data_IF_630617553545
#
_entry.id   IF_630617553545
#
_cell.length_a   1.000
_cell.length_b   1.000
_cell.length_c   1.000
_cell.angle_alpha   90.00
_cell.angle_beta   90.00
_cell.angle_gamma   90.00
#
_symmetry.space_group_name_H-M   'P 1'
#
loop_
_entity.id
_entity.type
_entity.pdbx_description
1 polymer ?
#
# COMPACT_ATOMS: atom_id res chain seq x y z
N UNK A 1 -3.88 12.67 -21.15
CA UNK A 1 -2.74 12.67 -20.26
C UNK A 1 -2.33 11.24 -19.67
N UNK A 2 -1.71 10.64 -19.64
CA UNK A 2 -1.05 9.18 -19.25
C UNK A 2 -1.29 8.89 -17.25
N UNK A 3 -2.40 7.96 -16.96
CA UNK A 3 -2.34 7.79 -15.61
C UNK A 3 -1.24 8.06 -15.09
N UNK A 4 0.28 7.26 -15.25
CA UNK A 4 1.17 7.45 -14.42
C UNK A 4 1.81 8.58 -14.70
N UNK A 5 1.87 9.43 -15.81
CA UNK A 5 1.89 11.15 -15.49
C UNK A 5 1.59 11.89 -14.13
N UNK A 6 0.30 11.36 -14.09
CA UNK A 6 -0.41 11.82 -13.11
C UNK A 6 0.15 11.38 -11.47
N UNK A 7 0.15 10.20 -11.73
CA UNK A 7 0.44 9.53 -10.26
C UNK A 7 2.06 10.21 -9.94
N UNK A 8 3.00 10.51 -10.92
CA UNK A 8 4.06 11.25 -10.70
C UNK A 8 3.95 12.48 -9.94
N UNK A 9 3.10 13.07 -10.97
CA UNK A 9 2.91 14.57 -10.73
C UNK A 9 2.33 14.50 -9.40
N UNK A 10 1.50 13.99 -8.71
CA UNK A 10 0.82 13.92 -7.28
C UNK A 10 1.87 13.52 -6.12
N UNK A 11 2.83 12.17 -6.61
CA UNK A 11 3.75 11.87 -5.80
C UNK A 11 4.93 12.89 -5.87
N UNK A 12 5.34 13.65 -6.81
CA UNK A 12 5.83 14.74 -6.92
C UNK A 12 5.70 16.12 -5.78
N UNK A 13 4.42 16.45 -5.69
CA UNK A 13 3.52 17.53 -4.80
C UNK A 13 3.54 17.04 -3.38
N UNK A 14 3.14 15.67 -2.98
CA UNK A 14 3.25 14.92 -1.97
C UNK A 14 4.58 15.12 -1.34
N UNK A 15 5.76 14.72 -2.19
CA UNK A 15 6.95 14.56 -1.44
C UNK A 15 7.36 16.32 -1.03
N UNK A 16 7.12 17.27 -1.93
CA UNK A 16 7.08 18.73 -1.63
C UNK A 16 6.15 19.12 -0.18
N UNK A 17 5.23 18.62 -0.23
CA UNK A 17 4.35 19.12 0.70
C UNK A 17 5.32 18.53 2.13
N UNK A 18 5.82 16.92 1.97
CA UNK A 18 6.32 16.51 3.35
C UNK A 18 7.99 17.14 3.17
N UNK A 19 8.49 18.00 2.40
CA UNK A 19 9.39 18.39 2.51
C UNK A 19 9.20 19.80 2.94
N UNK A 20 8.34 20.36 3.12
CA UNK A 20 7.94 21.44 3.47
C UNK A 20 7.65 21.36 5.28
N UNK A 21 6.90 20.44 5.49
CA UNK A 21 7.08 19.73 7.03
C UNK A 21 8.10 20.01 7.80
N UNK A 22 7.96 20.83 8.83
CA UNK A 22 8.66 20.72 10.09
C UNK A 22 8.86 19.34 10.80
N UNK A 23 9.97 19.72 11.92
CA UNK A 23 10.15 18.68 12.34
C UNK A 23 9.06 18.37 13.39
N UNK A 24 8.65 19.45 14.39
CA UNK A 24 7.84 18.88 15.23
C UNK A 24 6.43 18.49 14.58
N UNK A 25 6.20 18.93 13.41
CA UNK A 25 4.82 18.52 12.67
C UNK A 25 4.80 16.99 12.67
N UNK A 26 6.18 16.34 12.36
CA UNK A 26 6.19 15.02 11.99
C UNK A 26 6.67 14.13 12.81
N UNK A 27 7.05 14.83 14.27
CA UNK A 27 7.13 14.30 15.77
C UNK A 27 5.93 14.47 16.11
N UNK A 28 4.50 15.13 15.87
CA UNK A 28 3.19 15.23 16.42
C UNK A 28 2.94 13.99 15.97
N UNK A 29 2.97 13.91 14.47
CA UNK A 29 2.02 12.96 13.52
C UNK A 29 2.42 11.62 14.37
N UNK A 30 3.80 11.56 14.30
CA UNK A 30 4.56 10.03 15.29
C UNK A 30 3.75 9.80 16.18
N UNK A 31 3.78 11.00 17.20
CA UNK A 31 2.92 10.70 18.16
C UNK A 31 1.20 10.62 17.99
N UNK A 32 1.05 11.11 17.61
CA UNK A 32 -0.55 11.35 17.38
C UNK A 32 -1.50 10.07 16.61
N UNK A 33 -0.98 9.28 15.55
CA UNK A 33 -0.95 8.04 15.03
C UNK A 33 -0.06 6.81 15.63
N UNK A 34 0.56 6.96 16.87
CA UNK A 34 1.46 6.02 17.63
C UNK A 34 2.42 5.23 16.26
N UNK A 35 3.02 5.68 15.51
CA UNK A 35 3.34 5.45 14.45
C UNK A 35 4.81 5.14 14.92
N UNK A 36 5.31 3.50 14.74
CA UNK A 36 6.30 2.83 14.98
C UNK A 36 6.74 1.71 13.88
N UNK A 37 7.72 1.45 13.60
CA UNK A 37 7.74 0.30 12.78
C UNK A 37 7.57 -0.79 12.98
N UNK A 38 6.86 -1.30 14.12
CA UNK A 38 6.14 -2.51 13.77
C UNK A 38 4.56 -1.73 13.11
N UNK A 39 4.10 -0.72 13.18
CA UNK A 39 2.73 -0.58 12.60
C UNK A 39 2.66 -0.45 11.27
N UNK A 40 4.51 0.21 10.46
CA UNK A 40 4.80 -0.35 9.40
C UNK A 40 4.45 -1.78 8.82
N UNK A 41 4.39 -2.89 9.91
CA UNK A 41 4.11 -4.03 9.26
C UNK A 41 2.91 -4.44 9.26
N UNK A 42 1.92 -3.84 9.95
CA UNK A 42 0.23 -4.30 10.07
C UNK A 42 -0.13 -3.95 8.76
N UNK A 43 -0.58 -3.11 8.31
CA UNK A 43 -0.82 -3.03 6.85
C UNK A 43 -0.56 -3.81 5.88
N UNK A 44 0.64 -4.21 5.55
CA UNK A 44 1.18 -5.72 5.10
C UNK A 44 0.56 -6.65 5.39
N UNK A 45 0.38 -7.26 6.84
CA UNK A 45 -0.22 -8.69 7.40
C UNK A 45 -1.22 -8.73 6.72
N UNK A 46 -1.95 -7.32 7.17
CA UNK A 46 -3.48 -7.28 6.91
C UNK A 46 -3.91 -7.28 5.35
N UNK A 47 -3.41 -6.91 4.72
CA UNK A 47 -3.31 -7.20 3.32
C UNK A 47 -3.23 -8.41 2.77
N UNK A 48 -1.89 -9.55 3.31
CA UNK A 48 -2.38 -10.86 2.74
C UNK A 48 -3.13 -11.58 3.76
N UNK A 49 -3.76 -11.52 5.03
CA UNK A 49 -5.15 -11.99 5.62
C UNK A 49 -6.15 -11.88 4.81
N UNK A 50 -6.51 -10.57 4.64
CA UNK A 50 -7.67 -10.14 4.35
C UNK A 50 -7.89 -10.58 2.96
N UNK A 51 -6.88 -10.55 1.98
CA UNK A 51 -6.94 -10.66 0.71
C UNK A 51 -7.37 -12.23 0.45
N UNK A 52 -6.63 -13.73 1.65
CA UNK A 52 -6.75 -14.71 1.49
C UNK A 52 -7.82 -15.10 2.18
N UNK A 53 -8.68 -14.64 2.94
CA UNK A 53 -9.91 -14.70 3.47
C UNK A 53 -11.15 -14.66 2.43
N UNK A 54 -10.88 -13.35 1.68
CA UNK A 54 -12.05 -13.02 0.61
C UNK A 54 -11.59 -13.96 -0.32
N UNK A 55 -10.51 -14.41 -0.62
CA UNK A 55 -10.85 -15.50 -1.47
C UNK A 55 -11.33 -17.06 -1.50
N UNK A 56 -11.37 -17.09 0.07
CA UNK A 56 -11.68 -18.51 0.24
C UNK A 56 -13.27 -18.12 0.48
N UNK A 57 -13.75 -16.86 0.62
CA UNK A 57 -15.35 -17.01 0.37
C UNK A 57 -15.68 -16.10 -1.14
N UNK A 58 -14.94 -16.98 -2.26
CA UNK A 58 -15.53 -16.43 -3.07
C UNK A 58 -15.67 -15.30 -3.89
N UNK A 59 -15.68 -14.37 -3.25
CA UNK A 59 -16.22 -13.02 -3.56
C UNK A 59 -15.90 -12.76 -5.16
N UNK A 60 -16.22 -12.85 -5.84
CA UNK A 60 -16.38 -12.76 -7.53
C UNK A 60 -16.44 -11.40 -8.01
N UNK A 61 -16.90 -10.92 -6.92
CA UNK A 61 -17.42 -9.07 -7.16
C UNK A 61 -15.95 -8.70 -7.28
N UNK A 62 -15.33 -8.72 -5.90
CA UNK A 62 -13.82 -8.49 -6.08
C UNK A 62 -12.61 -8.22 -7.19
N UNK A 63 -13.16 -9.16 -8.18
CA UNK A 63 -11.92 -9.31 -9.15
C UNK A 63 -12.02 -8.17 -10.14
N UNK A 64 -13.41 -7.45 -10.22
CA UNK A 64 -13.77 -5.72 -11.16
C UNK A 64 -13.03 -5.12 -10.21
N UNK A 65 -13.04 -5.14 -9.25
CA UNK A 65 -12.18 -4.22 -7.97
C UNK A 65 -11.03 -4.23 -8.10
N UNK A 66 -10.15 -5.17 -8.66
CA UNK A 66 -8.55 -5.63 -8.73
C UNK A 66 -7.76 -4.16 -9.28
N UNK A 67 -8.00 -3.53 -10.73
CA UNK A 67 -7.60 -2.72 -11.20
C UNK A 67 -7.57 -1.74 -10.46
N UNK A 68 -8.58 -0.86 -10.15
CA UNK A 68 -8.73 0.37 -9.31
C UNK A 68 -7.67 0.05 -7.80
N UNK A 69 -7.69 -1.32 -7.14
CA UNK A 69 -7.20 -1.41 -6.02
C UNK A 69 -5.47 -1.33 -6.76
N UNK A 70 -5.45 -1.86 -7.24
CA UNK A 70 -3.71 -1.79 -7.64
C UNK A 70 -3.60 -0.16 -8.36
N UNK A 71 -3.88 0.00 -8.65
CA UNK A 71 -4.02 2.00 -8.97
C UNK A 71 -3.69 2.33 -8.08
N UNK A 72 -4.65 2.11 -7.19
CA UNK A 72 -4.42 3.25 -5.61
C UNK A 72 -3.11 2.95 -4.58
N UNK A 73 -3.12 1.47 -4.57
CA UNK A 73 -1.91 0.90 -4.01
C UNK A 73 -0.60 1.71 -4.60
N UNK A 74 -0.57 1.57 -5.99
CA UNK A 74 0.92 2.11 -6.73
C UNK A 74 0.75 3.45 -6.49
N UNK A 75 -0.23 4.31 -6.45
CA UNK A 75 -0.18 5.45 -6.23
C UNK A 75 -0.08 6.10 -4.38
N UNK A 76 -0.37 5.21 -3.84
CA UNK A 76 -0.05 5.05 -2.28
C UNK A 76 1.59 4.84 -2.14
N UNK A 77 2.30 3.81 -2.12
CA UNK A 77 3.57 3.22 -2.40
C UNK A 77 4.11 4.25 -2.98
N UNK A 78 4.13 4.77 -4.41
CA UNK A 78 4.96 5.70 -4.80
C UNK A 78 5.07 7.35 -4.31
N UNK A 79 3.75 7.32 -3.92
CA UNK A 79 3.72 9.19 -2.90
C UNK A 79 4.04 8.96 -1.61
N UNK A 80 3.93 7.64 -0.95
CA UNK A 80 4.67 7.08 0.52
C UNK A 80 5.99 7.36 0.56
N UNK A 81 6.81 6.58 -0.05
CA UNK A 81 8.22 6.76 -0.92
C UNK A 81 9.05 7.65 -1.09
N UNK A 82 8.06 8.47 -2.09
CA UNK A 82 8.82 10.09 -2.06
C UNK A 82 8.34 10.60 -1.26
N UNK A 83 7.62 10.74 -0.66
CA UNK A 83 7.49 11.51 0.94
C UNK A 83 8.57 11.25 1.83
N UNK A 84 8.82 9.78 2.01
CA UNK A 84 9.68 9.33 2.98
C UNK A 84 11.49 9.93 2.38
N UNK A 85 11.65 9.94 1.03
CA UNK A 85 12.95 10.20 0.63
C UNK A 85 12.95 11.65 0.84
N UNK A 86 12.32 12.52 0.69
CA UNK A 86 11.88 14.31 0.65
C UNK A 86 12.17 14.33 2.49
N UNK A 87 11.17 13.71 3.39
CA UNK A 87 11.87 13.77 4.73
C UNK A 87 13.28 13.37 5.09
N UNK A 88 13.55 12.19 4.85
CA UNK A 88 14.83 11.93 4.94
C UNK A 88 16.26 12.65 4.42
N UNK A 89 16.33 13.39 2.91
CA UNK A 89 16.81 14.39 2.39
C UNK A 89 16.85 15.86 3.34
N UNK A 90 15.92 16.44 4.21
CA UNK A 90 15.69 17.40 4.36
C UNK A 90 16.54 17.55 5.52
N UNK A 91 15.87 16.13 6.66
CA UNK A 91 15.91 15.94 8.07
C UNK A 91 17.04 15.11 8.68
N UNK A 92 17.56 14.22 7.90
CA UNK A 92 18.49 13.38 7.99
C UNK A 92 18.40 12.58 8.83
N UNK A 93 16.91 11.97 9.97
CA UNK A 93 16.56 10.87 10.78
C UNK A 93 15.26 10.01 10.04
N UNK A 94 15.82 8.98 9.69
CA UNK A 94 14.83 8.08 9.32
C UNK A 94 13.45 8.31 10.20
N UNK A 95 13.66 8.31 11.49
CA UNK A 95 12.66 8.27 12.36
C UNK A 95 11.37 8.88 12.10
N UNK A 96 11.68 10.29 11.70
CA UNK A 96 10.78 11.09 10.96
C UNK A 96 10.19 10.98 9.45
N UNK A 97 10.90 9.87 8.74
CA UNK A 97 10.13 9.26 7.81
C UNK A 97 9.12 8.11 7.97
N UNK A 98 9.11 7.68 9.31
CA UNK A 98 7.91 7.28 9.80
C UNK A 98 6.32 7.48 9.07
N UNK A 99 5.53 8.85 9.12
CA UNK A 99 4.38 8.59 8.75
C UNK A 99 4.13 8.73 7.15
N UNK A 100 5.57 8.78 6.17
CA UNK A 100 5.71 9.07 5.20
C UNK A 100 5.50 7.19 4.60
N UNK A 101 6.45 6.77 5.49
CA UNK A 101 6.61 5.03 5.50
C UNK A 101 5.32 4.31 5.80
N UNK A 102 4.47 5.06 6.60
CA UNK A 102 2.81 4.78 6.91
C UNK A 102 2.18 4.33 5.48
N UNK A 103 2.23 5.38 4.92
CA UNK A 103 1.42 5.74 3.59
C UNK A 103 1.67 4.38 2.67
N UNK A 104 3.26 4.94 2.22
CA UNK A 104 3.90 3.85 1.48
C UNK A 104 3.37 1.86 1.69
N UNK A 105 3.52 1.52 3.21
CA UNK A 105 3.21 0.54 3.34
C UNK A 105 1.90 -0.01 3.73
N UNK A 106 0.42 1.16 3.27
CA UNK A 106 -0.51 1.11 3.13
C UNK A 106 -0.98 0.42 1.78
N UNK A 107 -0.23 1.28 0.88
CA UNK A 107 -0.08 1.13 -0.56
C UNK A 107 0.69 -0.55 -0.94
N UNK A 108 1.55 -1.04 -0.14
CA UNK A 108 1.77 -2.37 -0.39
C UNK A 108 0.90 -3.33 0.40
N UNK A 109 0.53 -2.91 1.67
CA UNK A 109 -0.88 -3.38 2.01
C UNK A 109 -1.81 -3.70 0.70
N UNK A 110 -2.32 -3.04 0.40
CA UNK A 110 -3.24 -3.06 -1.10
C UNK A 110 -3.33 -3.93 -1.84
N UNK A 111 -1.62 -3.95 -2.61
CA UNK A 111 -0.86 -4.59 -3.06
C UNK A 111 -1.02 -6.26 -3.31
N UNK A 112 -0.35 -6.01 -1.88
CA UNK A 112 -0.65 -7.71 -1.54
C UNK A 112 -1.90 -8.27 -1.85
N UNK A 113 -2.74 -7.72 -0.92
CA UNK A 113 -4.18 -7.55 -0.90
C UNK A 113 -4.41 -8.75 -2.13
N UNK A 114 -4.59 -7.59 -3.22
CA UNK A 114 -4.98 -8.35 -4.68
C UNK A 114 -4.20 -9.10 -5.19
N UNK A 115 -2.78 -9.64 -4.95
CA UNK A 115 -2.32 -10.82 -5.06
C UNK A 115 -2.66 -11.77 -4.82
N UNK A 116 -2.50 -12.10 -3.15
CA UNK A 116 -2.93 -12.98 -2.16
C UNK A 116 -4.79 -13.51 -2.83
N UNK A 117 -5.54 -12.46 -3.05
CA UNK A 117 -6.62 -12.59 -3.19
C UNK A 117 -6.32 -13.46 -4.66
N UNK A 118 -6.01 -13.13 -5.65
CA UNK A 118 -5.74 -13.25 -7.06
C UNK A 118 -5.21 -14.84 -7.06
N UNK A 119 -4.04 -15.06 -6.17
CA UNK A 119 -3.49 -16.65 -6.42
C UNK A 119 -4.06 -17.67 -5.86
N UNK A 120 -4.30 -17.19 -4.58
CA UNK A 120 -5.74 -18.31 -4.13
C UNK A 120 -6.91 -18.52 -5.40
N UNK A 121 -7.04 -17.81 -5.40
CA UNK A 121 -8.77 -17.51 -6.44
C UNK A 121 -8.53 -18.62 -7.25
N UNK A 122 -7.62 -18.11 -8.33
CA UNK A 122 -6.64 -18.75 -8.90
C UNK A 122 -6.49 -20.44 -8.92
N UNK A 123 -5.36 -20.74 -7.80
CA UNK A 123 -5.45 -22.19 -7.35
C UNK A 123 -6.69 -22.85 -6.74
N UNK A 124 -7.79 -22.34 -6.52
CA UNK A 124 -9.11 -22.93 -5.45
C UNK A 124 -9.70 -23.16 -7.08
N UNK A 125 -10.12 -22.56 -8.71
CA UNK A 125 -10.37 -22.88 -10.10
C UNK A 125 -9.90 -23.59 -10.42
N UNK A 126 -8.57 -23.85 -10.40
CA UNK A 126 -7.50 -24.57 -10.90
C UNK A 126 -8.23 -26.55 -10.03
N UNK A 127 -7.53 -26.67 -9.58
CA UNK A 127 -8.47 -27.58 -8.29
C UNK A 127 -9.73 -28.08 -8.75
N UNK A 128 -10.60 -27.40 -9.41
CA UNK A 128 -11.70 -27.46 -9.16
C UNK A 128 -12.08 -28.22 -10.82
N UNK A 129 -11.37 -27.48 -11.86
CA UNK A 129 -11.39 -28.05 -12.68
C UNK A 129 -10.63 -29.41 -13.67
N UNK A 130 -9.71 -29.99 -13.05
CA UNK A 130 -9.31 -30.80 -12.84
C UNK A 130 -10.00 -31.83 -11.97
N UNK A 131 -10.99 -31.84 -10.76
CA UNK A 131 -12.20 -32.84 -10.42
C UNK A 131 -13.15 -33.13 -11.42
N UNK A 132 -13.42 -31.98 -12.97
CA UNK A 132 -14.34 -32.03 -13.39
C UNK A 132 -13.95 -32.93 -14.84
N UNK A 133 -12.65 -33.32 -14.82
CA UNK A 133 -11.88 -33.92 -15.54
C UNK A 133 -11.40 -35.56 -15.88
N UNK A 134 -11.74 -36.13 -14.29
CA UNK A 134 -11.47 -36.68 -14.08
C UNK A 134 -13.33 -37.72 -13.68
#
# INVERSE_FOLDING_TARGET
>A
MNLFKRIVILAGAVGLFFYTASQDQLVAAIADYQLSWYQLGVPVAWGIILGGLLALLRIQKLLSWLPPITLIASGLTTMGLVGAVAIFAKHQLVVLALPALQIASIGVGLYLFAVSYTRLTGDITARKQDKTKS
#
